data_IF_829108324986
#
_entry.id   IF_829108324986
#
_cell.length_a   1.000
_cell.length_b   1.000
_cell.length_c   1.000
_cell.angle_alpha   90.00
_cell.angle_beta   90.00
_cell.angle_gamma   90.00
#
_symmetry.space_group_name_H-M   'P 1'
#
loop_
_entity.id
_entity.type
_entity.pdbx_description
1 polymer ?
#
# COMPACT_ATOMS: atom_id res chain seq x y z
N UNK A 1 4.94 37.15 -5.66
CA UNK A 1 4.50 37.34 -4.26
C UNK A 1 5.64 35.83 -3.58
N UNK A 2 6.34 36.52 -2.43
CA UNK A 2 6.86 35.63 -1.62
C UNK A 2 6.16 34.78 -0.80
N UNK A 3 5.85 33.58 -1.01
CA UNK A 3 4.88 32.73 -0.11
C UNK A 3 5.75 32.68 1.63
N UNK A 4 4.70 32.90 2.42
CA UNK A 4 5.34 32.98 4.07
C UNK A 4 5.75 31.37 4.50
N UNK A 5 6.76 31.45 4.80
CA UNK A 5 7.51 30.20 5.11
C UNK A 5 6.30 29.11 6.44
N UNK A 6 5.47 30.15 6.87
CA UNK A 6 4.47 29.07 7.62
C UNK A 6 3.85 28.77 6.89
N UNK A 7 2.95 29.64 6.05
CA UNK A 7 2.55 28.92 4.61
C UNK A 7 2.66 27.44 4.39
N UNK A 8 3.74 27.88 3.78
CA UNK A 8 4.78 26.32 2.82
C UNK A 8 4.72 25.33 4.12
N UNK A 9 5.25 25.65 5.27
CA UNK A 9 5.37 24.51 6.50
C UNK A 9 3.92 23.68 6.38
N UNK A 10 2.55 24.99 6.87
CA UNK A 10 1.25 23.95 7.10
C UNK A 10 1.09 23.63 5.97
N UNK A 11 1.21 24.01 4.55
CA UNK A 11 0.77 23.58 3.06
C UNK A 11 1.76 21.88 2.97
N UNK A 12 3.04 21.63 3.60
CA UNK A 12 3.57 20.28 3.25
C UNK A 12 3.01 19.63 4.46
N UNK A 13 2.67 20.21 5.84
CA UNK A 13 2.47 19.20 6.49
C UNK A 13 0.80 18.79 6.35
N UNK A 14 -0.11 19.51 5.55
CA UNK A 14 -1.52 18.51 5.53
C UNK A 14 -1.18 18.18 4.27
N UNK A 15 -0.43 18.12 3.27
CA UNK A 15 -0.53 17.17 2.00
C UNK A 15 0.55 15.76 2.54
N UNK A 16 1.25 16.09 3.56
CA UNK A 16 2.04 14.90 4.21
C UNK A 16 1.16 13.70 5.18
N UNK A 17 0.03 14.90 5.53
CA UNK A 17 -0.63 14.13 6.25
C UNK A 17 -1.88 13.21 5.31
N UNK A 18 -2.19 13.63 4.59
CA UNK A 18 -3.18 13.71 3.35
C UNK A 18 -2.44 12.25 2.92
N UNK A 19 -1.40 11.73 2.65
CA UNK A 19 -0.53 11.33 1.83
C UNK A 19 -0.40 10.17 2.60
N UNK A 20 0.19 10.26 3.77
CA UNK A 20 -0.19 8.98 4.55
C UNK A 20 -1.43 8.59 4.96
N UNK A 21 -2.40 9.27 5.14
CA UNK A 21 -3.79 8.82 5.48
C UNK A 21 -4.35 8.12 4.43
N UNK A 22 -3.66 8.54 3.30
CA UNK A 22 -4.45 7.47 1.56
C UNK A 22 -3.93 6.51 1.58
N UNK A 23 -2.25 6.64 1.66
CA UNK A 23 -1.51 5.32 1.36
C UNK A 23 -1.95 4.14 2.35
N UNK A 24 -2.29 4.32 3.95
CA UNK A 24 -2.66 3.72 4.55
C UNK A 24 -4.06 3.05 4.38
N UNK A 25 -5.04 3.77 3.85
CA UNK A 25 -6.27 3.20 3.71
C UNK A 25 -6.65 2.60 2.10
N UNK A 26 -5.32 2.46 1.38
CA UNK A 26 -4.81 1.80 0.21
C UNK A 26 -4.59 0.71 0.83
N UNK A 27 -3.56 0.81 1.37
CA UNK A 27 -2.86 -0.83 1.94
C UNK A 27 -4.07 -1.52 2.76
N UNK A 28 -4.86 -1.14 3.81
CA UNK A 28 -5.78 -1.91 4.05
C UNK A 28 -6.67 -2.50 3.15
N UNK A 29 -7.11 -1.90 2.38
CA UNK A 29 -7.97 -2.34 1.24
C UNK A 29 -7.36 -3.56 -0.11
N UNK A 30 -6.16 -3.33 -0.21
CA UNK A 30 -5.31 -3.55 -1.23
C UNK A 30 -4.76 -5.39 -0.72
N UNK A 31 -4.52 -5.30 0.87
CA UNK A 31 -3.70 -6.45 1.21
C UNK A 31 -5.00 -7.59 1.28
N UNK A 32 -6.07 -8.04 1.47
CA UNK A 32 -6.85 -9.34 0.86
C UNK A 32 -6.86 -9.31 -0.84
N UNK A 33 -6.63 -8.22 -1.40
CA UNK A 33 -6.28 -9.12 -3.01
C UNK A 33 -5.15 -8.98 -2.98
N UNK A 34 -4.07 -9.31 -2.42
CA UNK A 34 -2.72 -9.22 -2.63
C UNK A 34 -2.55 -10.48 -2.08
N UNK A 35 -3.18 -10.79 -1.09
CA UNK A 35 -3.52 -12.04 -0.13
C UNK A 35 -3.90 -13.40 -1.02
N UNK A 36 -5.10 -13.19 -1.53
CA UNK A 36 -5.62 -13.98 -2.46
C UNK A 36 -4.76 -14.09 -3.70
N UNK A 37 -4.31 -13.01 -4.84
CA UNK A 37 -3.32 -13.50 -5.69
C UNK A 37 -1.74 -14.25 -5.04
N UNK A 38 -0.95 -13.97 -3.83
CA UNK A 38 -0.33 -14.41 -3.40
C UNK A 38 -0.20 -16.47 -2.95
N UNK A 39 -1.94 -16.67 -2.58
CA UNK A 39 -1.92 -17.71 -2.36
C UNK A 39 -2.29 -18.44 -3.58
N UNK A 40 -3.16 -17.71 -4.46
CA UNK A 40 -3.00 -18.56 -5.49
C UNK A 40 -1.81 -19.02 -6.43
N UNK A 41 -1.24 -17.55 -6.49
CA UNK A 41 0.28 -17.80 -7.12
C UNK A 41 1.15 -19.18 -6.32
N UNK A 42 1.48 -19.16 -5.08
CA UNK A 42 1.45 -20.41 -4.46
C UNK A 42 1.22 -21.37 -4.72
N UNK A 43 -0.18 -21.75 -4.54
CA UNK A 43 -0.43 -22.97 -4.99
C UNK A 43 -0.64 -23.23 -6.15
N UNK A 44 -0.40 -22.52 -7.44
CA UNK A 44 0.08 -22.47 -8.68
C UNK A 44 1.47 -23.23 -8.99
N UNK A 45 2.38 -22.13 -8.16
CA UNK A 45 3.90 -22.91 -8.18
C UNK A 45 3.91 -24.12 -7.61
N UNK A 46 3.28 -24.38 -6.49
CA UNK A 46 3.73 -25.79 -5.88
C UNK A 46 3.18 -26.82 -6.86
N UNK A 47 1.76 -26.47 -7.36
CA UNK A 47 1.16 -27.95 -8.29
C UNK A 47 2.01 -28.17 -9.68
N UNK A 48 2.79 -27.05 -9.99
CA UNK A 48 3.58 -27.10 -11.64
C UNK A 48 4.51 -27.64 -10.86
N UNK A 49 5.43 -27.61 -9.75
CA UNK A 49 6.11 -28.07 -9.76
C UNK A 49 6.21 -29.62 -9.11
N UNK A 50 5.29 -29.90 -8.55
CA UNK A 50 4.92 -31.48 -8.49
C UNK A 50 4.58 -32.35 -9.68
N UNK A 51 3.85 -31.76 -10.69
CA UNK A 51 3.70 -32.02 -12.07
C UNK A 51 5.48 -32.30 -12.94
N UNK A 52 5.59 -30.99 -12.95
CA UNK A 52 7.11 -31.27 -13.42
C UNK A 52 8.27 -32.25 -13.32
N UNK A 53 8.23 -32.44 -11.70
CA UNK A 53 9.26 -33.32 -11.20
C UNK A 53 9.19 -34.77 -11.42
N UNK A 54 7.90 -35.13 -12.32
CA UNK A 54 7.65 -36.66 -12.97
C UNK A 54 8.59 -36.78 -14.18
N UNK A 55 9.01 -35.65 -15.36
CA UNK A 55 10.06 -35.98 -16.01
C UNK A 55 11.37 -35.40 -15.96
N UNK A 56 12.33 -35.84 -15.82
CA UNK A 56 14.14 -35.87 -16.10
C UNK A 56 13.70 -36.01 -18.13
N UNK A 57 13.58 -35.61 -18.61
CA UNK A 57 14.45 -35.00 -19.76
C UNK A 57 14.79 -33.26 -20.15
N UNK A 58 15.77 -32.87 -19.50
CA UNK A 58 17.02 -32.35 -19.87
C UNK A 58 17.25 -32.29 -21.51
N UNK A 59 16.84 -31.61 -22.05
CA UNK A 59 17.53 -31.86 -23.74
C UNK A 59 17.09 -30.73 -24.40
N UNK A 60 17.73 -30.22 -24.66
CA UNK A 60 17.37 -29.40 -26.43
C UNK A 60 16.45 -28.39 -26.74
N UNK A 61 15.89 -27.31 -26.12
CA UNK A 61 15.47 -26.37 -26.27
C UNK A 61 15.39 -25.12 -25.98
N UNK A 62 15.58 -24.30 -26.06
CA UNK A 62 15.41 -22.05 -25.81
C UNK A 62 13.92 -22.12 -24.34
N UNK A 63 13.71 -23.11 -23.75
CA UNK A 63 12.92 -23.26 -22.19
C UNK A 63 12.71 -21.36 -22.35
N UNK A 64 11.85 -21.00 -22.64
CA UNK A 64 11.76 -19.76 -21.64
C UNK A 64 11.37 -20.61 -19.95
N UNK A 65 12.40 -20.58 -19.32
CA UNK A 65 12.01 -21.41 -18.27
C UNK A 65 10.40 -20.48 -17.31
N UNK A 66 10.01 -21.81 -16.96
CA UNK A 66 8.64 -22.49 -16.95
C UNK A 66 8.34 -21.53 -15.63
N UNK A 67 9.08 -21.08 -14.93
CA UNK A 67 9.13 -20.22 -13.51
C UNK A 67 9.18 -18.62 -13.77
N UNK A 68 9.38 -18.11 -15.04
CA UNK A 68 9.16 -16.73 -15.35
C UNK A 68 8.31 -16.18 -15.90
N UNK A 69 7.08 -17.37 -16.56
CA UNK A 69 5.97 -17.11 -16.81
C UNK A 69 4.85 -16.89 -15.58
N UNK A 70 5.27 -17.58 -14.91
CA UNK A 70 4.51 -17.71 -13.37
C UNK A 70 4.70 -16.69 -12.60
N UNK A 71 6.64 -16.27 -12.81
CA UNK A 71 6.23 -14.75 -11.95
C UNK A 71 5.93 -13.90 -12.53
N UNK A 72 6.03 -13.76 -13.91
CA UNK A 72 5.24 -12.32 -14.27
C UNK A 72 3.99 -12.19 -14.61
N UNK A 73 2.94 -13.70 -14.52
CA UNK A 73 1.34 -14.30 -13.97
C UNK A 73 1.42 -13.45 -12.74
N UNK A 74 2.35 -13.38 -11.46
CA UNK A 74 1.92 -12.98 -10.36
C UNK A 74 2.13 -11.95 -10.02
N UNK A 75 3.57 -11.01 -10.87
CA UNK A 75 3.35 -9.82 -11.27
C UNK A 75 2.45 -8.70 -11.44
N UNK A 76 1.74 -9.46 -12.65
CA UNK A 76 0.78 -8.99 -13.60
C UNK A 76 -0.24 -8.97 -12.04
N UNK A 77 -0.85 -9.71 -11.83
CA UNK A 77 -1.95 -10.10 -10.80
C UNK A 77 -1.68 -9.56 -9.74
N UNK A 78 -0.74 -9.10 -9.11
CA UNK A 78 -0.10 -8.30 -7.57
C UNK A 78 -0.37 -6.78 -8.45
N UNK A 79 -0.19 -6.47 -9.38
CA UNK A 79 -0.38 -5.08 -10.42
C UNK A 79 -1.64 -4.76 -10.55
N UNK A 80 -2.42 -5.83 -10.78
CA UNK A 80 -3.93 -5.50 -11.09
C UNK A 80 -4.70 -5.80 -9.99
N UNK A 81 -4.87 -6.07 -9.08
CA UNK A 81 -5.22 -6.17 -7.26
C UNK A 81 -4.71 -4.84 -6.73
N UNK A 82 -3.59 -4.45 -6.57
CA UNK A 82 -3.00 -3.16 -6.14
C UNK A 82 -3.66 -2.22 -7.05
N UNK A 83 -3.59 -2.22 -8.05
CA UNK A 83 -4.19 -0.83 -9.13
C UNK A 83 -5.39 -0.76 -8.59
N UNK A 84 -6.57 -2.03 -8.72
CA UNK A 84 -7.96 -2.08 -8.26
C UNK A 84 -8.43 -1.50 -7.23
N UNK A 85 -7.38 -1.58 -6.44
CA UNK A 85 -7.56 -1.34 -4.88
C UNK A 85 -7.47 -0.08 -4.75
N UNK A 86 -6.39 0.59 -5.79
CA UNK A 86 -5.99 1.74 -5.59
C UNK A 86 -7.01 3.14 -6.47
N UNK A 87 -7.68 2.54 -7.67
CA UNK A 87 -8.35 3.00 -8.08
C UNK A 87 -10.28 2.87 -7.40
N UNK A 88 -10.66 1.75 -6.49
CA UNK A 88 -11.39 1.71 -6.01
C UNK A 88 -11.28 2.70 -4.48
N UNK A 89 -9.90 3.01 -3.88
CA UNK A 89 -9.82 3.62 -2.87
C UNK A 89 -9.93 5.12 -3.02
N UNK A 90 -9.15 5.42 -4.38
CA UNK A 90 -8.94 6.95 -4.84
C UNK A 90 -10.50 7.98 -4.48
N UNK A 91 -11.86 7.51 -4.54
CA UNK A 91 -12.99 7.80 -4.22
C UNK A 91 -13.44 8.13 -3.37
N UNK A 92 -12.28 7.64 -1.80
CA UNK A 92 -12.63 8.03 -0.60
C UNK A 92 -11.31 8.84 -0.37
N UNK A 93 -10.42 9.02 -0.73
CA UNK A 93 -9.09 9.65 -0.55
C UNK A 93 -9.73 11.26 0.07
N UNK A 94 -8.69 11.20 1.41
CA UNK A 94 -8.80 12.39 2.13
C UNK A 94 -8.33 13.59 1.18
N UNK A 95 -9.04 14.32 0.90
CA UNK A 95 -8.74 15.47 0.58
C UNK A 95 -7.84 16.80 1.35
N UNK A 96 -7.55 17.94 0.67
CA UNK A 96 -6.41 18.59 1.51
C UNK A 96 -7.52 19.38 2.49
N UNK A 97 -8.38 19.85 2.32
CA UNK A 97 -9.40 20.47 3.48
C UNK A 97 -9.67 19.11 4.94
N UNK A 98 -10.25 18.36 4.43
CA UNK A 98 -10.27 17.41 5.34
C UNK A 98 -8.78 17.12 6.16
N UNK A 99 -7.65 16.73 5.77
CA UNK A 99 -6.70 16.66 5.96
C UNK A 99 -6.17 18.26 7.19
N UNK A 100 -6.37 19.13 6.40
CA UNK A 100 -6.31 20.42 7.34
C UNK A 100 -7.32 20.33 8.61
N UNK A 101 -8.74 20.50 8.82
CA UNK A 101 -9.43 20.50 9.79
C UNK A 101 -9.24 19.41 10.88
N UNK A 102 -8.50 17.68 10.37
CA UNK A 102 -8.14 17.02 11.03
C UNK A 102 -7.08 17.38 12.04
N UNK A 103 -6.22 17.55 11.31
CA UNK A 103 -4.51 18.46 11.98
C UNK A 103 -5.10 19.74 13.01
N UNK A 104 -5.92 20.60 12.50
CA UNK A 104 -6.49 21.37 13.43
C UNK A 104 -7.03 21.11 14.67
N UNK A 105 -8.06 19.61 14.63
CA UNK A 105 -8.65 18.94 15.74
C UNK A 105 -7.67 18.32 16.47
N UNK A 106 -6.38 18.19 15.89
CA UNK A 106 -5.45 17.34 16.45
C UNK A 106 -4.37 18.18 17.29
N UNK A 107 -4.25 19.23 16.58
CA UNK A 107 -3.38 20.33 17.31
C UNK A 107 -4.52 21.44 18.61
N UNK A 108 -5.98 21.09 18.63
CA UNK A 108 -6.12 22.46 19.14
C UNK A 108 -6.09 23.45 18.50
N UNK A 109 -6.48 23.60 16.91
CA UNK A 109 -5.74 25.34 16.58
C UNK A 109 -7.47 25.80 16.77
N UNK A 110 -8.50 25.36 17.01
CA UNK A 110 -9.72 26.11 16.76
C UNK A 110 -9.78 26.90 15.45
N UNK A 111 -9.83 26.31 14.27
CA UNK A 111 -9.93 26.41 12.86
C UNK A 111 -8.68 28.04 12.64
N UNK A 112 -7.78 28.43 13.36
CA UNK A 112 -6.79 29.12 12.72
C UNK A 112 -6.08 28.72 11.16
N UNK A 113 -6.00 27.08 11.28
CA UNK A 113 -5.41 27.05 9.44
C UNK A 113 -6.43 27.32 8.69
N UNK A 114 -7.53 27.21 8.34
CA UNK A 114 -8.47 26.71 7.98
C UNK A 114 -9.12 28.78 7.30
N UNK A 115 -8.97 29.66 8.87
CA UNK A 115 -8.83 30.66 8.44
C UNK A 115 -7.89 31.64 7.84
N UNK A 116 -6.50 31.32 7.95
CA UNK A 116 -5.35 31.23 7.29
C UNK A 116 -5.71 30.86 5.94
N UNK A 117 -6.25 29.87 5.58
CA UNK A 117 -5.84 29.86 4.22
C UNK A 117 -7.19 30.45 3.40
N UNK A 118 -8.47 30.88 4.23
CA UNK A 118 -9.12 31.91 3.38
C UNK A 118 -8.89 33.14 3.59
N UNK A 119 -7.58 33.34 3.48
CA UNK A 119 -7.05 34.45 3.70
C UNK A 119 -7.76 35.50 4.92
N UNK A 120 -8.33 35.12 6.05
CA UNK A 120 -8.88 35.72 7.29
C UNK A 120 -8.04 36.07 8.45
N UNK A 121 -7.13 35.03 8.53
CA UNK A 121 -6.31 35.16 9.55
C UNK A 121 -5.19 35.19 9.48
N UNK A 122 -3.47 35.29 9.71
CA UNK A 122 -2.53 35.23 9.91
C UNK A 122 -2.45 33.31 9.93
N UNK A 123 -1.35 32.71 9.44
CA UNK A 123 -0.78 31.46 9.54
C UNK A 123 -0.39 31.72 11.10
N UNK A 124 -0.55 30.56 11.76
CA UNK A 124 -0.14 30.38 12.66
C UNK A 124 1.47 29.75 12.44
N UNK A 125 2.04 29.76 13.96
CA UNK A 125 3.75 30.06 13.90
C UNK A 125 3.59 28.17 14.01
N UNK A 126 4.83 27.69 13.26
CA UNK A 126 5.21 26.00 13.10
C UNK A 126 5.11 25.70 13.68
N UNK A 127 4.31 24.63 14.55
CA UNK A 127 4.57 23.53 15.96
C UNK A 127 4.59 22.00 15.58
N UNK A 128 5.18 21.26 16.17
CA UNK A 128 5.43 19.87 16.06
C UNK A 128 4.62 18.99 16.12
N UNK A 129 4.46 18.22 14.84
CA UNK A 129 3.00 17.52 14.95
C UNK A 129 3.14 16.29 15.43
N UNK A 130 2.25 16.21 16.32
CA UNK A 130 2.44 15.10 17.18
C UNK A 130 1.99 13.72 16.03
N UNK A 131 2.83 12.84 16.27
CA UNK A 131 2.76 11.44 15.91
C UNK A 131 1.49 10.23 16.06
N UNK A 132 0.41 11.23 16.79
CA UNK A 132 -1.11 10.23 17.12
C UNK A 132 -1.40 9.56 16.24
N UNK A 133 -1.38 9.65 15.15
CA UNK A 133 -1.74 8.70 14.21
C UNK A 133 -1.30 7.37 14.30
N UNK A 134 -1.67 6.69 15.57
CA UNK A 134 -1.77 5.08 16.11
C UNK A 134 -2.47 4.26 15.24
N UNK A 135 -1.94 4.24 14.08
CA UNK A 135 -2.46 2.96 12.90
C UNK A 135 -2.22 1.66 13.65
N UNK A 136 -3.86 1.68 14.02
CA UNK A 136 -4.52 0.04 14.41
C UNK A 136 -4.89 -0.62 13.28
N UNK A 137 -3.81 -0.96 12.60
CA UNK A 137 -4.34 -2.09 11.32
C UNK A 137 -3.63 -3.73 11.94
N UNK A 138 -4.63 -4.16 12.69
CA UNK A 138 -4.70 -5.55 13.42
C UNK A 138 -4.54 -6.31 12.31
N UNK A 139 -5.23 -6.62 11.38
CA UNK A 139 -5.21 -7.45 9.91
C UNK A 139 -4.31 -7.09 8.87
N UNK A 140 -4.25 -6.16 8.49
CA UNK A 140 -3.65 -5.79 7.19
C UNK A 140 -2.00 -6.34 6.92
N UNK A 141 -1.37 -6.16 8.39
CA UNK A 141 -0.05 -6.77 8.28
C UNK A 141 -0.17 -8.27 8.36
N UNK A 142 -0.89 -8.97 9.09
CA UNK A 142 -1.22 -10.45 9.22
C UNK A 142 -1.66 -11.08 7.71
N UNK A 143 -2.44 -10.13 6.63
CA UNK A 143 -2.63 -10.76 5.58
C UNK A 143 -1.42 -10.41 4.33
N UNK A 144 -0.51 -9.46 4.78
CA UNK A 144 0.74 -9.70 3.58
C UNK A 144 1.68 -10.21 4.21
N UNK A 145 1.77 -10.62 5.65
CA UNK A 145 2.83 -11.76 6.23
C UNK A 145 2.48 -12.86 5.90
N UNK A 146 0.78 -13.20 5.86
CA UNK A 146 0.22 -14.37 4.91
C UNK A 146 0.80 -15.01 3.49
N UNK A 147 0.22 -13.73 2.64
CA UNK A 147 0.83 -14.08 1.52
C UNK A 147 2.10 -14.07 1.26
N UNK A 148 2.86 -13.73 1.73
CA UNK A 148 4.67 -13.84 1.70
C UNK A 148 4.70 -15.23 2.49
N UNK A 149 4.33 -15.36 3.49
CA UNK A 149 4.53 -16.84 3.96
C UNK A 149 4.22 -17.89 2.76
N UNK A 150 2.94 -18.19 2.48
CA UNK A 150 2.11 -18.88 1.27
C UNK A 150 3.33 -19.44 -0.02
N UNK A 151 3.57 -17.78 -0.58
CA UNK A 151 4.42 -17.59 -1.65
C UNK A 151 5.69 -18.14 -1.53
N UNK A 152 6.47 -18.38 0.16
CA UNK A 152 7.71 -18.66 -0.29
C UNK A 152 7.59 -20.15 0.47
N UNK A 153 6.41 -20.59 1.04
CA UNK A 153 6.09 -22.19 1.59
C UNK A 153 5.88 -22.62 -0.05
N UNK A 154 4.90 -22.37 -1.07
CA UNK A 154 4.69 -22.66 -2.25
C UNK A 154 6.72 -22.92 -3.26
N UNK A 155 7.33 -21.86 -3.05
CA UNK A 155 8.62 -22.04 -3.38
C UNK A 155 10.05 -22.57 -2.82
N UNK A 156 9.56 -22.89 -1.86
CA UNK A 156 10.78 -23.81 -0.42
C UNK A 156 9.93 -25.39 -0.22
N UNK A 157 8.72 -25.52 0.08
CA UNK A 157 8.54 -26.89 0.68
C UNK A 157 8.74 -28.15 -0.14
N UNK A 158 9.69 -28.91 0.59
CA UNK A 158 10.48 -30.46 -0.17
C UNK A 158 8.75 -31.08 -0.85
N UNK A 159 9.11 -30.93 -1.90
CA UNK A 159 7.58 -32.14 -2.93
C UNK A 159 8.05 -33.00 -2.12
N UNK A 160 7.59 -34.22 -1.75
CA UNK A 160 7.35 -35.39 -1.47
C UNK A 160 7.40 -36.44 -2.10
N UNK A 161 7.76 -37.16 -2.77
CA UNK A 161 7.80 -38.15 -3.80
C UNK A 161 6.59 -38.94 -3.45
#
# INVERSE_FOLDING_TARGET
MRSDPAQNYWENAIRALARRVNFLGWLDRAAPGVFVVGTVAGFTAYALRRIGSGEATAESTGAVDGGGWLALGVAIGLLAAGGGAWWRARKTFFNAADARALLEHRLGLDSALSAAAAGVAVWPAPAPIPATLRWRAPNTLGWLAGALALGLAGAWLPVAE
#
